data_IF_482444770316
#
_entry.id   IF_482444770316
#
_cell.length_a   1.000
_cell.length_b   1.000
_cell.length_c   1.000
_cell.angle_alpha   90.00
_cell.angle_beta   90.00
_cell.angle_gamma   90.00
#
_symmetry.space_group_name_H-M   'P 1'
#
loop_
_entity.id
_entity.type
_entity.pdbx_description
1 polymer ?
#
# COMPACT_ATOMS: atom_id res chain seq x y z
N UNK A 1 1.75 -23.78 -17.01
CA UNK A 1 1.55 -23.09 -15.14
C UNK A 1 2.39 -21.93 -14.99
N UNK A 2 3.82 -22.21 -15.58
CA UNK A 2 4.31 -20.67 -14.85
C UNK A 2 3.82 -19.07 -14.90
N UNK A 3 3.28 -19.48 -16.41
CA UNK A 3 2.75 -18.02 -17.06
C UNK A 3 1.51 -17.68 -16.15
N UNK A 4 0.93 -18.60 -16.20
CA UNK A 4 -0.14 -18.29 -14.79
C UNK A 4 -0.06 -17.88 -13.25
N UNK A 5 1.21 -18.20 -13.04
CA UNK A 5 1.61 -18.24 -11.70
C UNK A 5 2.61 -16.68 -11.76
N UNK A 6 2.98 -16.38 -12.47
CA UNK A 6 3.80 -15.00 -13.35
C UNK A 6 2.99 -13.84 -13.23
N UNK A 7 1.67 -13.76 -13.60
CA UNK A 7 0.57 -13.13 -14.19
C UNK A 7 -0.10 -12.65 -12.65
N UNK A 8 0.09 -13.96 -11.98
CA UNK A 8 -1.15 -14.07 -10.68
C UNK A 8 0.06 -13.29 -9.80
N UNK A 9 1.13 -13.45 -9.71
CA UNK A 9 2.37 -12.81 -8.51
C UNK A 9 2.11 -11.06 -9.48
N UNK A 10 2.52 -10.65 -10.75
CA UNK A 10 2.95 -9.54 -11.10
C UNK A 10 1.48 -8.77 -10.55
N UNK A 11 0.07 -9.19 -10.96
CA UNK A 11 -1.51 -8.84 -10.99
C UNK A 11 -1.39 -8.71 -9.28
N UNK A 12 -1.13 -9.56 -8.05
CA UNK A 12 -1.10 -9.31 -6.79
C UNK A 12 -0.12 -7.78 -6.16
N UNK A 13 1.55 -8.54 -6.75
CA UNK A 13 2.08 -7.16 -6.14
C UNK A 13 2.01 -5.39 -6.19
N UNK A 14 1.15 -5.53 -8.08
CA UNK A 14 0.55 -4.19 -8.51
C UNK A 14 -0.46 -3.67 -7.57
N UNK A 15 -1.69 -4.73 -7.25
CA UNK A 15 -2.28 -4.61 -6.08
C UNK A 15 -1.93 -3.95 -4.83
N UNK A 16 -0.75 -5.02 -4.56
CA UNK A 16 -0.66 -4.27 -3.24
C UNK A 16 0.37 -2.75 -3.21
N UNK A 17 1.02 -2.69 -4.16
CA UNK A 17 1.84 -1.96 -4.36
C UNK A 17 0.87 -0.10 -4.28
N UNK A 18 -0.12 -0.87 -5.03
CA UNK A 18 -1.59 0.65 -5.15
C UNK A 18 -1.86 0.78 -3.88
N UNK A 19 -2.29 -0.25 -3.11
CA UNK A 19 -2.69 -0.13 -1.90
C UNK A 19 -2.02 0.91 -1.17
N UNK A 20 -0.68 0.13 -0.80
CA UNK A 20 0.43 0.69 -0.28
C UNK A 20 0.31 2.42 -0.59
N UNK A 21 0.61 2.94 -1.72
CA UNK A 21 0.84 4.03 -1.82
C UNK A 21 -1.04 4.62 -1.27
N UNK A 22 -2.03 4.42 -1.50
CA UNK A 22 -3.55 4.87 -1.36
C UNK A 22 -3.01 4.73 0.18
N UNK A 23 -2.62 4.10 0.92
CA UNK A 23 -3.00 3.61 2.40
C UNK A 23 -1.58 5.01 3.20
N UNK A 24 -0.38 5.03 2.45
CA UNK A 24 0.43 5.91 2.89
C UNK A 24 0.22 7.06 2.43
N UNK A 25 -0.61 8.05 1.46
CA UNK A 25 -1.61 9.03 1.12
C UNK A 25 -2.31 9.62 2.59
N UNK A 26 -3.45 8.32 2.67
CA UNK A 26 -4.34 8.64 3.54
C UNK A 26 -3.91 8.91 4.65
N UNK A 27 -2.95 7.86 5.08
CA UNK A 27 -1.74 8.27 7.00
C UNK A 27 -1.35 9.95 6.40
N UNK A 28 -1.59 10.53 5.64
CA UNK A 28 -0.32 11.71 5.57
C UNK A 28 -1.67 12.59 5.70
N UNK A 29 -1.91 13.25 6.66
CA UNK A 29 -3.00 14.70 6.67
C UNK A 29 -2.14 15.77 5.72
N UNK A 30 -3.12 16.17 4.82
CA UNK A 30 -2.89 17.06 3.84
C UNK A 30 -2.48 18.30 4.05
N UNK A 31 -2.64 19.08 5.38
CA UNK A 31 -2.60 20.40 5.46
C UNK A 31 -1.16 20.37 6.41
N UNK A 32 -0.66 19.33 7.30
CA UNK A 32 0.16 19.45 8.35
C UNK A 32 1.35 18.73 7.84
N UNK A 33 1.27 17.99 6.80
CA UNK A 33 2.26 16.92 6.33
C UNK A 33 2.91 16.23 7.70
N UNK A 34 1.93 15.53 8.58
CA UNK A 34 2.50 14.46 9.32
C UNK A 34 1.25 13.45 9.08
N UNK A 35 1.56 12.32 9.78
CA UNK A 35 1.13 10.92 9.45
C UNK A 35 0.43 11.16 10.75
N UNK A 36 -0.78 10.97 10.31
CA UNK A 36 -2.32 10.75 11.00
C UNK A 36 -2.23 9.61 12.17
N UNK A 37 -1.10 8.66 12.39
CA UNK A 37 -0.59 7.69 13.29
C UNK A 37 -0.43 7.70 14.66
N UNK A 38 -0.77 7.41 15.73
CA UNK A 38 -0.37 7.42 17.01
C UNK A 38 0.48 5.87 16.17
N UNK A 39 2.11 5.84 16.43
CA UNK A 39 2.70 4.77 16.55
C UNK A 39 1.77 3.42 16.28
N UNK A 40 1.89 2.37 15.94
CA UNK A 40 1.11 1.37 16.63
C UNK A 40 1.37 0.59 17.75
N UNK A 41 0.91 0.71 18.70
CA UNK A 41 1.38 0.84 20.03
C UNK A 41 -0.24 -0.07 20.40
N UNK A 42 -0.40 -0.82 20.09
CA UNK A 42 -0.96 -1.92 20.66
C UNK A 42 -0.17 -3.85 19.85
#
# INVERSE_FOLDING_TARGET
MVALGALTSGILLGFFVGLFSFKVKSRWCPDCGRTTVPAAGR
#
